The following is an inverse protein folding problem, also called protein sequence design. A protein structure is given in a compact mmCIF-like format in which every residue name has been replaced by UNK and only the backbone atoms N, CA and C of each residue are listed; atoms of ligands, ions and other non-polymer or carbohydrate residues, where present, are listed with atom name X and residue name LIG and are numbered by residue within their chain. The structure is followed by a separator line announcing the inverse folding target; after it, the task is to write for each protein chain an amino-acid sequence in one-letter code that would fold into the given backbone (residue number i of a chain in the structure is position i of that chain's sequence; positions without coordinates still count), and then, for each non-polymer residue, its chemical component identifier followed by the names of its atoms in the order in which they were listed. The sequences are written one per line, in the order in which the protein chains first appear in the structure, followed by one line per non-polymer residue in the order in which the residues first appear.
data_IF_314161241385
#
_entry.id   IF_314161241385
#
_cell.length_a   1.000
_cell.length_b   1.000
_cell.length_c   1.000
_cell.angle_alpha   90.00
_cell.angle_beta   90.00
_cell.angle_gamma   90.00
#
_symmetry.space_group_name_H-M   'P 1'
#
loop_
_entity.id
_entity.type
_entity.pdbx_description
1 polymer ?
#
# COMPACT_ATOMS: atom_id res chain seq x y z
N UNK A 1 3.83 11.26 -5.94
CA UNK A 1 2.29 10.73 -5.63
C UNK A 1 1.99 10.74 -4.25
N UNK A 2 0.68 11.50 -4.01
CA UNK A 2 0.16 11.13 -2.57
C UNK A 2 -0.27 10.06 -1.45
N UNK A 3 0.20 9.85 -0.47
CA UNK A 3 -0.51 8.51 -0.09
C UNK A 3 -2.16 8.81 0.47
N UNK A 4 -3.11 8.11 0.09
CA UNK A 4 -4.45 7.91 -0.31
C UNK A 4 -4.77 6.75 0.60
N UNK A 5 -5.21 6.69 2.04
CA UNK A 5 -5.72 5.39 2.47
C UNK A 5 -6.83 5.10 1.37
N UNK A 6 -7.81 5.00 1.20
CA UNK A 6 -8.42 4.22 0.27
C UNK A 6 -8.28 3.72 -0.90
N UNK A 7 -6.98 4.34 -1.55
CA UNK A 7 -5.99 3.95 -2.78
C UNK A 7 -5.66 2.50 -2.02
N UNK A 8 -4.84 2.61 -1.08
CA UNK A 8 -3.66 1.81 -0.36
C UNK A 8 -4.68 0.51 0.28
N UNK A 9 -5.61 0.66 0.59
CA UNK A 9 -6.42 -0.41 1.16
C UNK A 9 -7.39 -1.53 -0.28
N UNK A 10 -7.27 -0.47 -1.29
CA UNK A 10 -7.79 -1.11 -2.59
C UNK A 10 -6.86 -1.92 -3.39
N UNK A 11 -5.94 -1.55 -3.06
CA UNK A 11 -4.32 -2.09 -3.88
C UNK A 11 -3.85 -3.73 -3.07
N UNK A 12 -3.90 -3.21 -1.62
CA UNK A 12 -4.00 -4.41 -0.37
C UNK A 12 -4.54 -5.68 -0.81
N UNK A 13 -5.98 -5.09 -0.93
CA UNK A 13 -7.43 -6.02 -1.12
C UNK A 13 -7.13 -6.77 -2.39
N UNK A 14 -6.30 -5.97 -3.61
CA UNK A 14 -6.40 -7.01 -4.81
C UNK A 14 -4.90 -7.84 -5.07
N UNK A 15 -4.20 -7.63 -4.00
CA UNK A 15 -2.90 -7.93 -4.01
C UNK A 15 -2.25 -8.99 -2.59
N UNK A 16 -2.62 -10.26 -2.90
CA UNK A 16 -2.31 -11.20 -2.07
C UNK A 16 -0.97 -11.06 -1.25
N UNK A 17 -0.06 -10.84 -2.24
CA UNK A 17 1.36 -10.19 -1.71
C UNK A 17 1.70 -9.21 -0.66
N UNK A 18 0.97 -7.89 -0.83
CA UNK A 18 0.70 -6.99 -0.25
C UNK A 18 0.01 -7.27 1.32
N UNK A 19 -1.33 -8.27 0.82
CA UNK A 19 -1.95 -8.82 2.64
C UNK A 19 -1.02 -9.20 2.86
N UNK A 20 -0.19 -9.83 2.97
CA UNK A 20 0.40 -10.39 3.69
C UNK A 20 1.93 -9.76 4.01
N UNK A 21 2.72 -8.93 3.22
CA UNK A 21 3.82 -7.84 3.64
C UNK A 21 2.96 -7.05 4.89
N UNK A 22 1.69 -6.12 4.62
CA UNK A 22 0.95 -5.25 5.68
C UNK A 22 1.18 -6.53 7.12
N UNK A 23 0.70 -7.82 7.06
CA UNK A 23 0.31 -8.55 8.28
C UNK A 23 1.98 -8.46 8.84
N UNK A 24 2.67 -8.93 8.21
CA UNK A 24 4.23 -8.90 8.78
C UNK A 24 4.64 -7.90 9.05
N UNK A 25 5.03 -6.82 8.21
CA UNK A 25 4.77 -5.57 8.96
C UNK A 25 4.29 -4.91 10.39
N UNK A 26 2.93 -5.33 10.27
CA UNK A 26 1.95 -5.30 12.05
C UNK A 26 2.78 -6.33 12.62
N UNK A 27 3.20 -6.96 12.15
CA UNK A 27 3.72 -8.38 13.14
C UNK A 27 5.02 -8.10 13.90
N UNK A 28 5.99 -7.77 12.97
CA UNK A 28 7.69 -7.52 13.23
C UNK A 28 7.83 -5.88 14.27
N UNK A 29 6.76 -5.49 13.57
CA UNK A 29 7.09 -3.84 14.56
C UNK A 29 6.28 -3.74 15.19
N UNK A 30 5.02 -4.09 15.52
CA UNK A 30 4.05 -3.98 16.49
C UNK A 30 3.18 -2.71 16.32
N UNK A 31 3.09 -2.79 14.77
CA UNK A 31 2.32 -1.23 14.01
C UNK A 31 0.95 -0.92 13.92
N UNK A 32 0.27 -0.59 14.92
CA UNK A 32 -0.96 0.14 14.47
C UNK A 32 -1.24 -0.19 13.14
N UNK A 33 -2.33 -0.89 12.35
CA UNK A 33 -2.40 -0.80 11.27
C UNK A 33 -2.35 0.24 10.10
N UNK A 34 -2.96 1.41 10.75
CA UNK A 34 -2.66 3.16 9.90
C UNK A 34 -1.24 3.18 9.66
N UNK A 35 -0.62 3.17 10.76
CA UNK A 35 1.30 3.42 10.89
C UNK A 35 1.96 2.50 9.52
N UNK A 36 1.10 0.75 9.84
CA UNK A 36 1.48 -0.33 8.60
C UNK A 36 1.45 0.46 7.26
N UNK A 37 -0.06 1.04 6.90
CA UNK A 37 -0.57 0.90 5.53
C UNK A 37 0.72 2.07 5.10
N UNK A 38 1.05 3.13 6.12
CA UNK A 38 1.87 4.11 5.34
C UNK A 38 3.35 3.50 5.11
N UNK A 39 4.27 2.74 6.44
CA UNK A 39 5.51 2.35 5.93
C UNK A 39 5.30 1.46 4.69
N UNK A 40 4.36 0.31 4.17
CA UNK A 40 4.17 -0.49 3.50
C UNK A 40 4.14 0.65 1.82
N UNK A 41 3.64 1.48 2.03
CA UNK A 41 3.39 2.68 0.70
C UNK A 41 4.74 3.05 0.29
N UNK A 42 5.62 3.89 1.70
CA UNK A 42 6.70 4.27 1.66
C UNK A 42 7.66 3.01 0.89
N UNK A 43 7.33 1.92 1.33
CA UNK A 43 8.17 0.49 1.01
C UNK A 43 8.36 0.42 -0.58
N UNK A 44 6.99 0.05 -1.01
CA UNK A 44 6.46 -1.01 -2.05
C UNK A 44 5.93 0.06 -2.96
N UNK A 45 5.44 1.46 -2.98
CA UNK A 45 4.51 2.01 -3.76
C UNK A 45 5.18 3.17 -4.00
N UNK A 46 5.77 4.00 -2.65
CA UNK A 46 6.92 5.14 -3.30
C UNK A 46 7.94 5.20 -3.72
N UNK A 47 8.54 5.83 -4.24
CA UNK A 47 10.24 6.49 -5.11
C UNK A 47 10.85 5.16 -6.29
N UNK A 48 9.37 4.94 -7.03
CA UNK A 48 9.72 3.64 -7.84
C UNK A 48 9.32 2.22 -7.03
N UNK A 49 8.54 2.09 -6.27
CA UNK A 49 8.22 0.24 -5.73
C UNK A 49 7.42 -0.27 -6.72
N UNK A 50 7.68 -1.41 -6.64
CA UNK A 50 6.60 -2.55 -7.25
C UNK A 50 5.39 -2.15 -7.92
N UNK A 51 5.11 -1.74 -6.96
CA UNK A 51 3.57 -1.40 -7.11
C UNK A 51 2.92 0.22 -6.88
N UNK A 52 4.10 1.03 -7.63
CA UNK A 52 3.81 2.16 -8.11
C UNK A 52 2.78 2.35 -9.26
N UNK A 53 3.08 1.75 -10.15
CA UNK A 53 1.88 2.15 -11.20
C UNK A 53 0.78 1.46 -11.03
N UNK A 54 0.50 -0.17 -10.68
CA UNK A 54 -1.08 -0.07 -9.96
C UNK A 54 -0.96 0.66 -9.05
N UNK A 55 -0.53 1.26 -8.08
CA UNK A 55 -1.29 2.28 -7.74
C UNK A 55 -1.53 3.73 -7.97
N UNK A 56 -0.98 4.31 -9.09
CA UNK A 56 -1.28 5.40 -9.93
C UNK A 56 -2.52 4.93 -10.71
N UNK A 57 -2.64 3.93 -11.63
CA UNK A 57 -3.62 3.28 -12.01
C UNK A 57 -5.18 3.06 -10.79
N UNK A 58 -4.75 3.43 -9.90
CA UNK A 58 -6.18 3.36 -8.97
C UNK A 58 -6.19 4.89 -8.84
N UNK A 59 -5.76 5.71 -9.01
CA UNK A 59 -6.07 7.19 -8.65
C UNK A 59 -6.62 8.08 -9.88
N UNK A 60 -6.51 7.22 -11.42
CA UNK A 60 -7.28 7.65 -12.44
C UNK A 60 -8.56 7.41 -12.23
N UNK A 61 -9.46 8.16 -12.19
CA UNK A 61 -11.15 8.42 -12.18
C UNK A 61 -11.12 7.73 -13.42
N UNK A 62 -11.96 6.59 -13.56
CA UNK A 62 -12.65 6.02 -14.88
C UNK A 62 -13.73 6.97 -15.00
N UNK A 63 -12.93 7.71 -15.80
CA UNK A 63 -13.95 8.74 -17.14
C UNK A 63 -15.24 8.20 -17.23
#
# INVERSE_FOLDING_TARGET
MKYTKSQMKKLIKENKELQLRLKELMQEHDLEKDFALKALYHSEVAEGGKYQLSYQELDSPKG
#
